data_IF_442047549979
#
_entry.id   IF_442047549979
#
_cell.length_a   1.000
_cell.length_b   1.000
_cell.length_c   1.000
_cell.angle_alpha   90.00
_cell.angle_beta   90.00
_cell.angle_gamma   90.00
#
_symmetry.space_group_name_H-M   'P 1'
#
loop_
_entity.id
_entity.type
_entity.pdbx_description
1 polymer ?
#
# COMPACT_ATOMS: atom_id res chain seq x y z
N UNK A 1 40.96 -3.15 -29.20
CA UNK A 1 41.17 -4.52 -28.11
C UNK A 1 39.81 -4.30 -27.25
N UNK A 2 38.75 -5.05 -26.89
CA UNK A 2 37.72 -5.12 -26.10
C UNK A 2 39.12 -5.28 -25.29
N UNK A 3 38.75 -4.29 -23.71
CA UNK A 3 39.73 -4.25 -22.26
C UNK A 3 38.50 -5.33 -21.81
N UNK A 4 39.11 -7.00 -21.72
CA UNK A 4 38.12 -7.66 -21.38
C UNK A 4 37.87 -7.60 -19.59
N UNK A 5 37.05 -7.06 -18.94
CA UNK A 5 36.97 -6.93 -17.61
C UNK A 5 36.33 -7.49 -16.72
N UNK A 6 36.05 -8.77 -17.28
CA UNK A 6 35.32 -9.82 -16.33
C UNK A 6 35.76 -10.17 -15.55
N UNK A 7 34.93 -10.46 -14.23
CA UNK A 7 35.09 -10.67 -12.70
C UNK A 7 36.20 -12.23 -12.60
N UNK A 8 36.62 -12.86 -13.44
CA UNK A 8 36.82 -13.70 -13.71
C UNK A 8 38.43 -13.55 -13.83
N UNK A 9 38.54 -12.70 -14.52
CA UNK A 9 39.76 -11.98 -15.19
C UNK A 9 40.56 -11.59 -14.25
N UNK A 10 40.16 -10.52 -13.77
CA UNK A 10 40.21 -9.41 -13.16
C UNK A 10 41.09 -9.68 -11.50
N UNK A 11 40.16 -10.79 -11.22
CA UNK A 11 39.95 -11.10 -9.70
C UNK A 11 39.29 -12.87 -9.60
N UNK A 12 40.51 -12.82 -10.40
CA UNK A 12 40.30 -14.96 -10.30
C UNK A 12 40.49 -15.42 -8.60
N UNK A 13 40.55 -15.08 -7.83
CA UNK A 13 40.92 -14.92 -6.64
C UNK A 13 39.31 -14.80 -5.96
N UNK A 14 38.39 -14.17 -6.47
CA UNK A 14 37.13 -14.43 -6.22
C UNK A 14 35.83 -15.35 -6.76
N UNK A 15 36.49 -15.78 -7.92
CA UNK A 15 36.28 -17.20 -8.91
C UNK A 15 35.83 -18.07 -7.90
N UNK A 16 36.95 -18.62 -7.13
CA UNK A 16 36.84 -19.67 -6.00
C UNK A 16 36.13 -19.28 -4.75
N UNK A 17 35.74 -18.39 -4.87
CA UNK A 17 34.66 -17.71 -3.73
C UNK A 17 32.85 -17.67 -4.46
N UNK A 18 32.84 -17.74 -5.86
CA UNK A 18 31.66 -18.07 -6.62
C UNK A 18 30.92 -18.98 -6.19
N UNK A 19 29.59 -18.74 -5.42
CA UNK A 19 28.69 -19.85 -4.69
C UNK A 19 28.18 -20.60 -6.45
N UNK A 20 28.15 -21.65 -5.99
CA UNK A 20 27.27 -22.71 -7.71
C UNK A 20 25.79 -22.34 -7.16
N UNK A 21 25.03 -21.42 -6.46
CA UNK A 21 23.86 -20.98 -6.86
C UNK A 21 23.73 -19.38 -7.18
N UNK A 22 24.34 -19.46 -8.00
CA UNK A 22 24.18 -18.17 -9.04
C UNK A 22 24.43 -18.85 -10.20
N UNK A 23 24.43 -20.64 -10.55
CA UNK A 23 24.20 -20.85 -11.82
C UNK A 23 22.61 -20.34 -12.44
N UNK A 24 22.57 -20.04 -13.90
CA UNK A 24 23.54 -20.65 -14.95
C UNK A 24 24.85 -19.02 -15.27
N UNK A 25 24.50 -17.74 -13.95
CA UNK A 25 25.53 -16.75 -13.89
C UNK A 25 26.91 -17.32 -13.60
N UNK A 26 27.65 -17.02 -14.69
CA UNK A 26 29.74 -17.09 -14.69
C UNK A 26 30.18 -16.06 -14.30
N UNK A 27 31.15 -16.26 -13.54
CA UNK A 27 31.79 -15.18 -13.31
C UNK A 27 32.99 -14.54 -14.50
N UNK A 28 32.87 -15.35 -15.62
CA UNK A 28 33.12 -14.94 -16.95
C UNK A 28 32.45 -13.96 -17.50
N UNK A 29 31.05 -13.62 -17.08
CA UNK A 29 29.91 -13.00 -17.96
C UNK A 29 29.21 -11.49 -16.73
N UNK A 30 30.22 -11.38 -15.87
CA UNK A 30 29.87 -10.51 -15.07
C UNK A 30 31.68 -9.39 -14.83
N UNK A 31 31.39 -8.17 -15.10
CA UNK A 31 32.60 -7.31 -15.08
C UNK A 31 32.17 -6.92 -13.27
N UNK A 32 33.40 -6.48 -12.96
CA UNK A 32 33.96 -6.58 -11.02
C UNK A 32 33.10 -5.31 -11.03
N UNK A 33 32.64 -4.20 -11.87
CA UNK A 33 31.60 -2.81 -11.54
C UNK A 33 30.79 -3.33 -11.39
N UNK A 34 30.15 -4.21 -11.56
CA UNK A 34 28.75 -4.77 -11.27
C UNK A 34 27.74 -4.46 -10.14
N UNK A 35 26.70 -3.75 -10.61
CA UNK A 35 25.62 -3.39 -9.46
C UNK A 35 25.03 -4.79 -9.39
N UNK A 36 25.59 -5.64 -9.51
CA UNK A 36 24.63 -6.75 -9.54
C UNK A 36 24.59 -7.81 -7.86
N UNK A 37 24.05 -8.57 -7.39
CA UNK A 37 24.04 -9.41 -6.63
C UNK A 37 24.86 -10.74 -7.00
N UNK A 38 25.10 -11.42 -6.07
CA UNK A 38 25.89 -12.51 -5.83
C UNK A 38 25.93 -13.51 -5.04
N UNK A 39 25.77 -14.64 -5.37
CA UNK A 39 26.40 -15.37 -3.99
C UNK A 39 27.68 -15.62 -3.40
N UNK A 40 28.25 -15.59 -2.46
CA UNK A 40 29.66 -15.66 -2.21
C UNK A 40 29.86 -16.98 -1.33
N UNK A 41 30.81 -17.82 -1.25
CA UNK A 41 31.12 -18.55 -0.51
C UNK A 41 32.61 -18.52 0.44
N UNK A 42 32.51 -18.20 1.59
CA UNK A 42 33.54 -18.28 2.53
C UNK A 42 34.57 -19.45 2.34
N UNK A 43 35.81 -18.73 2.08
CA UNK A 43 37.04 -19.83 1.82
C UNK A 43 37.25 -20.32 3.49
N UNK A 44 37.22 -19.66 4.38
CA UNK A 44 37.67 -19.94 5.86
C UNK A 44 36.85 -20.66 6.95
N UNK A 45 35.26 -19.59 6.75
CA UNK A 45 34.11 -20.33 6.88
C UNK A 45 33.03 -21.35 6.60
N UNK A 46 33.54 -21.12 5.25
CA UNK A 46 32.64 -22.47 4.35
C UNK A 46 30.72 -21.64 4.15
N UNK A 47 30.81 -20.44 4.96
CA UNK A 47 29.41 -20.35 4.87
C UNK A 47 29.12 -18.99 3.56
N UNK A 48 28.09 -19.04 3.40
CA UNK A 48 27.67 -18.22 1.64
C UNK A 48 26.82 -16.70 2.06
N UNK A 49 27.30 -16.04 1.47
CA UNK A 49 26.42 -15.23 1.68
C UNK A 49 25.66 -14.04 0.38
N UNK A 50 24.87 -13.22 0.30
CA UNK A 50 24.71 -12.41 -0.75
C UNK A 50 25.43 -11.19 -0.69
N UNK A 51 26.15 -10.82 -1.73
CA UNK A 51 26.71 -8.92 -1.82
C UNK A 51 26.34 -8.80 -2.98
N UNK A 52 26.55 -7.68 -3.18
CA UNK A 52 26.77 -6.88 -4.59
C UNK A 52 28.46 -7.44 -5.18
N UNK A 53 29.02 -7.39 -6.70
CA UNK A 53 30.08 -7.59 -7.25
C UNK A 53 30.78 -6.78 -6.92
N UNK A 54 30.36 -5.61 -7.46
CA UNK A 54 31.20 -4.12 -7.15
C UNK A 54 31.60 -4.33 -5.74
N UNK A 55 31.04 -4.68 -4.72
CA UNK A 55 31.62 -4.71 -3.14
C UNK A 55 32.21 -5.42 -2.71
N UNK A 56 32.30 -6.90 -3.28
CA UNK A 56 33.28 -7.81 -3.02
C UNK A 56 34.38 -7.98 -3.65
N UNK A 57 34.01 -7.33 -4.84
CA UNK A 57 35.69 -6.91 -5.99
C UNK A 57 36.32 -5.49 -5.45
N UNK A 58 35.90 -4.31 -4.54
CA UNK A 58 36.34 -3.80 -3.38
C UNK A 58 37.01 -3.70 -2.32
N UNK A 59 36.83 -5.00 -2.42
CA UNK A 59 37.57 -5.63 -1.24
C UNK A 59 36.74 -5.78 0.59
N UNK A 60 35.50 -6.16 0.11
CA UNK A 60 34.59 -6.37 1.47
C UNK A 60 34.48 -8.00 2.16
N UNK A 61 34.82 -8.01 2.99
CA UNK A 61 35.19 -9.18 4.06
C UNK A 61 34.12 -10.34 4.00
N UNK A 62 34.22 -11.37 4.11
CA UNK A 62 32.90 -12.20 4.61
C UNK A 62 32.61 -11.39 6.05
N UNK A 63 30.76 -11.92 6.03
CA UNK A 63 30.70 -10.79 7.11
C UNK A 63 29.96 -11.30 8.33
N UNK A 64 30.62 -13.12 8.31
CA UNK A 64 30.26 -13.87 9.22
C UNK A 64 31.52 -13.91 10.10
N UNK A 65 32.82 -14.08 8.75
CA UNK A 65 34.00 -14.05 10.00
C UNK A 65 34.51 -12.37 10.08
N UNK A 66 33.79 -11.39 9.39
CA UNK A 66 34.17 -10.03 10.31
C UNK A 66 33.56 -9.51 11.52
N UNK A 67 31.91 -10.29 11.76
CA UNK A 67 31.59 -10.09 13.06
C UNK A 67 30.35 -9.24 12.36
N UNK A 68 30.16 -8.91 11.48
CA UNK A 68 29.18 -7.77 10.75
C UNK A 68 27.64 -8.61 10.85
N UNK A 69 27.23 -9.80 10.61
CA UNK A 69 25.77 -10.44 11.30
C UNK A 69 25.84 -11.01 12.30
N UNK A 70 26.53 -10.46 13.04
CA UNK A 70 26.38 -10.94 14.78
C UNK A 70 25.09 -9.99 15.43
N UNK A 71 25.58 -8.80 14.83
CA UNK A 71 24.65 -7.66 15.46
C UNK A 71 22.82 -7.53 15.20
N UNK A 72 22.55 -7.45 14.58
CA UNK A 72 21.38 -7.63 13.60
C UNK A 72 20.60 -8.67 13.60
N UNK A 73 20.98 -9.85 13.76
CA UNK A 73 20.12 -11.04 13.60
C UNK A 73 18.86 -11.48 14.95
N UNK A 74 19.74 -11.42 16.17
CA UNK A 74 19.70 -12.65 17.11
C UNK A 74 18.41 -11.78 17.82
N UNK A 75 17.87 -11.14 17.75
CA UNK A 75 16.32 -10.88 17.97
C UNK A 75 15.23 -10.96 17.47
N UNK A 76 15.96 -10.89 15.77
CA UNK A 76 14.76 -11.49 15.01
C UNK A 76 14.82 -12.76 14.35
N UNK A 77 15.90 -13.60 14.87
CA UNK A 77 16.03 -14.83 14.05
C UNK A 77 15.05 -15.90 13.79
N UNK A 78 14.02 -15.97 15.15
CA UNK A 78 12.99 -17.16 15.03
C UNK A 78 12.01 -16.78 13.95
N UNK A 79 11.48 -15.54 13.95
CA UNK A 79 10.45 -15.25 13.60
C UNK A 79 11.17 -15.14 11.79
N UNK A 80 12.10 -14.66 11.31
CA UNK A 80 12.58 -14.54 10.40
C UNK A 80 12.29 -16.40 10.19
N UNK A 81 12.82 -17.11 10.43
CA UNK A 81 12.81 -18.70 10.18
C UNK A 81 11.60 -18.98 9.63
N UNK A 82 10.44 -18.97 10.99
CA UNK A 82 8.86 -19.24 10.54
C UNK A 82 8.62 -18.52 9.39
N UNK A 83 8.99 -17.46 9.18
CA UNK A 83 8.21 -16.95 7.88
C UNK A 83 9.49 -17.31 6.51
N UNK A 84 10.24 -17.68 6.62
CA UNK A 84 10.71 -18.71 5.87
C UNK A 84 10.61 -20.20 5.37
N UNK A 85 9.77 -20.80 6.33
CA UNK A 85 9.49 -22.01 6.14
C UNK A 85 7.96 -21.89 5.56
N UNK A 86 7.07 -21.02 6.79
CA UNK A 86 5.70 -20.42 5.73
C UNK A 86 5.61 -20.46 4.21
N UNK A 87 6.98 -19.47 3.72
CA UNK A 87 7.18 -19.04 2.02
C UNK A 87 7.66 -20.27 1.62
N UNK A 88 8.16 -21.30 2.43
CA UNK A 88 8.54 -23.17 1.05
C UNK A 88 7.16 -23.64 1.92
N UNK A 89 6.12 -23.45 2.53
CA UNK A 89 5.28 -24.60 2.21
C UNK A 89 4.51 -23.90 1.38
N UNK A 90 4.00 -22.48 1.20
CA UNK A 90 2.98 -22.00 0.43
C UNK A 90 3.60 -22.14 -1.22
N UNK A 91 4.88 -22.27 -1.42
CA UNK A 91 5.47 -22.41 -3.03
C UNK A 91 5.21 -24.03 -3.33
N UNK A 92 5.52 -25.23 -1.93
CA UNK A 92 5.36 -26.53 -1.89
C UNK A 92 3.91 -26.81 -2.95
N UNK A 93 3.31 -26.22 -1.72
CA UNK A 93 1.17 -26.01 -1.95
C UNK A 93 1.55 -25.50 -3.70
N UNK A 94 1.55 -24.50 -4.17
CA UNK A 94 1.55 -23.96 -5.33
C UNK A 94 1.57 -24.98 -6.50
N UNK A 95 2.78 -25.62 -5.65
CA UNK A 95 3.16 -26.66 -6.92
C UNK A 95 2.32 -27.98 -7.16
N UNK A 96 2.46 -28.34 -6.11
CA UNK A 96 1.22 -29.44 -5.42
C UNK A 96 0.03 -29.17 -6.46
N UNK A 97 -0.73 -27.71 -6.30
CA UNK A 97 -2.13 -27.40 -6.75
C UNK A 97 -1.61 -27.28 -8.57
N UNK A 98 -0.73 -26.71 -8.86
CA UNK A 98 -0.41 -26.93 -10.66
C UNK A 98 -0.11 -28.39 -10.77
N UNK A 99 0.44 -29.22 -9.88
CA UNK A 99 0.51 -30.58 -10.80
C UNK A 99 -0.69 -31.28 -10.63
N UNK A 100 -1.39 -31.35 -9.54
CA UNK A 100 -2.94 -31.52 -9.71
C UNK A 100 -4.05 -30.94 -10.96
N UNK A 101 -4.15 -30.09 -10.77
CA UNK A 101 -4.29 -29.19 -12.40
C UNK A 101 -3.71 -30.19 -13.61
N UNK A 102 -2.55 -30.42 -13.89
CA UNK A 102 -1.72 -30.95 -14.97
C UNK A 102 -2.14 -32.53 -15.40
N UNK A 103 -2.31 -33.33 -14.13
CA UNK A 103 -2.52 -34.40 -14.25
C UNK A 103 -4.05 -35.26 -13.82
N UNK A 104 -5.08 -33.81 -14.24
CA UNK A 104 -6.12 -34.25 -13.94
C UNK A 104 -6.43 -35.23 -15.24
N UNK A 105 -7.63 -36.38 -15.40
CA UNK A 105 -7.72 -37.14 -15.83
C UNK A 105 -8.59 -36.19 -17.24
N UNK A 106 -8.39 -36.22 -18.40
CA UNK A 106 -9.63 -35.63 -19.03
C UNK A 106 -11.04 -36.32 -18.94
N UNK A 107 -11.94 -35.07 -18.67
CA UNK A 107 -13.49 -35.57 -18.40
C UNK A 107 -13.43 -36.43 -19.81
N UNK A 108 -14.57 -37.66 -19.33
CA UNK A 108 -14.57 -38.70 -20.53
C UNK A 108 -15.96 -38.03 -21.13
N UNK A 109 -15.27 -37.84 -22.03
CA UNK A 109 -16.79 -37.44 -23.54
C UNK A 109 -17.81 -38.23 -22.69
N UNK A 110 -18.99 -37.72 -22.54
CA UNK A 110 -19.88 -38.72 -22.44
C UNK A 110 -20.76 -38.93 -23.40
N UNK A 111 -20.91 -39.77 -24.54
CA UNK A 111 -21.34 -39.75 -25.74
C UNK A 111 -22.71 -39.62 -25.09
N UNK A 112 -23.44 -38.80 -26.40
CA UNK A 112 -24.98 -38.51 -25.88
C UNK A 112 -25.89 -39.40 -26.57
N UNK A 113 -26.64 -40.39 -25.84
CA UNK A 113 -27.44 -40.76 -26.32
C UNK A 113 -28.87 -39.66 -26.63
N UNK A 114 -29.53 -40.18 -28.05
CA UNK A 114 -30.77 -39.44 -27.74
C UNK A 114 -31.44 -38.89 -27.08
N UNK A 115 -31.89 -37.86 -26.72
CA UNK A 115 -32.52 -36.77 -25.39
C UNK A 115 -34.00 -37.58 -25.48
N UNK A 116 -34.30 -38.05 -24.67
CA UNK A 116 -35.56 -38.52 -24.23
C UNK A 116 -36.23 -37.08 -24.26
N UNK A 117 -37.86 -37.04 -24.44
CA UNK A 117 -38.33 -36.49 -24.89
C UNK A 117 -39.12 -35.95 -22.86
N UNK A 118 -38.34 -34.92 -22.78
CA UNK A 118 -39.10 -33.89 -20.89
C UNK A 118 -40.30 -33.31 -21.31
N UNK A 119 -40.93 -32.82 -20.15
CA UNK A 119 -42.05 -32.52 -20.01
C UNK A 119 -41.81 -30.94 -19.98
N UNK A 120 -43.01 -30.51 -20.50
CA UNK A 120 -42.84 -28.93 -20.48
C UNK A 120 -42.17 -28.17 -18.82
N UNK A 121 -42.43 -28.93 -18.02
CA UNK A 121 -41.26 -28.11 -16.64
C UNK A 121 -40.27 -28.55 -16.22
N UNK A 122 -39.62 -29.12 -17.48
CA UNK A 122 -38.15 -29.60 -17.15
C UNK A 122 -37.26 -28.69 -18.05
N UNK A 123 -38.06 -27.79 -19.17
CA UNK A 123 -37.27 -26.89 -20.04
C UNK A 123 -36.65 -25.82 -19.05
N UNK A 124 -35.24 -26.23 -19.23
CA UNK A 124 -34.44 -25.36 -18.43
C UNK A 124 -34.54 -23.65 -18.87
N UNK A 125 -35.28 -22.99 -18.16
CA UNK A 125 -35.21 -21.15 -18.60
C UNK A 125 -33.92 -20.96 -18.72
N UNK A 126 -33.47 -20.34 -19.87
CA UNK A 126 -32.40 -19.53 -20.70
C UNK A 126 -32.16 -18.60 -19.39
N UNK A 127 -31.21 -18.85 -18.64
CA UNK A 127 -31.17 -17.93 -17.83
C UNK A 127 -30.29 -16.53 -18.28
N UNK A 128 -30.99 -15.53 -18.44
CA UNK A 128 -30.32 -14.00 -19.16
C UNK A 128 -28.94 -14.10 -18.01
N UNK A 129 -27.97 -13.61 -18.92
CA UNK A 129 -26.91 -13.66 -18.40
C UNK A 129 -26.87 -12.10 -17.27
N UNK A 130 -26.42 -12.30 -15.96
CA UNK A 130 -26.45 -11.58 -15.00
C UNK A 130 -25.68 -10.53 -15.39
N UNK A 131 -26.12 -9.43 -16.14
CA UNK A 131 -25.65 -7.83 -16.41
C UNK A 131 -25.25 -7.50 -15.18
N UNK A 132 -24.09 -7.46 -14.21
CA UNK A 132 -23.83 -6.87 -13.20
C UNK A 132 -23.64 -5.07 -13.23
N UNK A 133 -24.05 -4.76 -14.28
CA UNK A 133 -23.92 -3.11 -14.58
C UNK A 133 -25.32 -3.04 -15.53
N UNK A 134 -26.13 -3.30 -15.19
CA UNK A 134 -27.56 -2.90 -16.15
C UNK A 134 -28.38 -1.66 -16.43
N UNK A 135 -28.21 -0.80 -15.34
CA UNK A 135 -27.87 0.30 -14.79
C UNK A 135 -27.06 1.60 -16.13
N UNK A 136 -26.06 1.26 -16.66
CA UNK A 136 -24.95 1.68 -17.80
C UNK A 136 -25.61 1.06 -19.24
N UNK A 137 -25.99 1.62 -20.03
CA UNK A 137 -26.01 1.36 -21.12
C UNK A 137 -25.30 0.83 -22.02
N UNK A 138 -25.05 0.06 -22.88
CA UNK A 138 -24.20 -0.56 -23.99
C UNK A 138 -23.72 0.72 -24.44
N UNK A 139 -24.16 1.64 -24.72
CA UNK A 139 -23.63 2.70 -25.50
C UNK A 139 -23.13 3.44 -24.69
N UNK A 140 -22.90 3.60 -23.06
CA UNK A 140 -22.24 4.43 -22.22
C UNK A 140 -21.20 3.56 -21.33
N UNK A 141 -21.35 2.01 -21.73
CA UNK A 141 -20.31 1.43 -21.41
C UNK A 141 -19.13 1.67 -22.08
N UNK A 142 -17.90 2.51 -21.85
CA UNK A 142 -16.68 3.15 -22.39
C UNK A 142 -16.12 1.16 -22.81
N UNK A 143 -16.49 0.08 -23.30
CA UNK A 143 -15.59 -0.93 -23.45
C UNK A 143 -14.78 -0.70 -24.42
N UNK A 144 -13.46 -0.87 -24.45
CA UNK A 144 -12.32 -0.73 -24.96
C UNK A 144 -12.58 -1.38 -26.53
N UNK A 145 -12.40 -0.67 -27.34
CA UNK A 145 -13.32 -1.75 -28.68
C UNK A 145 -12.31 -2.35 -29.43
N UNK A 146 -11.80 -4.17 -28.90
CA UNK A 146 -10.97 -4.80 -28.97
C UNK A 146 -10.90 -4.81 -30.66
N UNK A 147 -12.35 -4.62 -31.45
CA UNK A 147 -12.11 -5.16 -32.49
C UNK A 147 -11.75 -3.79 -33.50
N UNK A 148 -11.99 -2.99 -32.89
CA UNK A 148 -11.28 -1.75 -34.07
C UNK A 148 -10.09 -1.00 -33.57
N UNK A 149 -9.29 -1.66 -32.30
CA UNK A 149 -7.69 -1.97 -31.64
C UNK A 149 -6.96 -2.92 -32.01
N UNK A 150 -6.98 -3.68 -33.58
CA UNK A 150 -5.75 -4.70 -33.33
C UNK A 150 -4.69 -4.99 -32.16
N UNK A 151 -4.88 -5.40 -31.83
CA UNK A 151 -3.41 -6.17 -30.71
C UNK A 151 -2.18 -6.58 -31.31
N UNK A 152 -1.35 -5.50 -31.58
CA UNK A 152 -0.16 -5.87 -32.01
C UNK A 152 0.35 -7.81 -32.04
N UNK A 153 0.66 -8.25 -33.02
CA UNK A 153 0.76 -9.54 -32.79
C UNK A 153 2.31 -9.69 -32.74
N UNK A 154 2.74 -9.68 -31.08
CA UNK A 154 4.50 -9.70 -31.04
C UNK A 154 5.05 -11.11 -30.67
N UNK A 155 6.65 -11.11 -31.24
CA UNK A 155 7.10 -12.20 -31.00
C UNK A 155 7.30 -12.78 -29.12
N UNK A 156 6.97 -13.82 -28.91
CA UNK A 156 7.11 -14.74 -27.59
C UNK A 156 7.69 -13.70 -26.96
N UNK A 157 8.97 -13.28 -27.05
CA UNK A 157 10.66 -12.14 -26.29
C UNK A 157 9.65 -11.08 -25.94
N UNK A 158 8.96 -10.73 -26.65
CA UNK A 158 8.42 -9.06 -26.43
C UNK A 158 6.65 -9.30 -25.76
N UNK A 159 6.40 -9.93 -25.88
CA UNK A 159 5.28 -10.42 -24.78
C UNK A 159 5.63 -10.39 -24.09
N UNK A 160 6.76 -10.81 -23.81
CA UNK A 160 6.82 -11.16 -22.12
C UNK A 160 7.69 -9.65 -21.76
N UNK A 161 8.58 -9.47 -22.43
CA UNK A 161 9.07 -8.08 -22.14
C UNK A 161 8.02 -7.00 -21.41
N UNK A 162 7.05 -6.81 -22.32
CA UNK A 162 5.41 -6.09 -22.26
C UNK A 162 4.47 -6.29 -20.87
N UNK A 163 4.68 -7.47 -20.72
CA UNK A 163 4.45 -7.99 -19.53
C UNK A 163 4.92 -8.00 -18.20
N UNK A 164 6.51 -8.20 -18.35
CA UNK A 164 7.32 -7.54 -16.95
C UNK A 164 7.20 -5.79 -16.88
N UNK A 165 6.80 -4.93 -18.27
CA UNK A 165 6.46 -3.59 -17.67
C UNK A 165 5.51 -3.64 -17.34
N UNK A 166 4.52 -3.98 -17.78
CA UNK A 166 3.10 -4.16 -17.11
C UNK A 166 2.83 -4.60 -15.93
N UNK A 167 3.39 -5.42 -15.45
CA UNK A 167 3.56 -5.84 -13.68
C UNK A 167 4.06 -4.70 -13.18
N UNK A 168 5.60 -4.41 -13.42
CA UNK A 168 6.51 -3.38 -12.80
C UNK A 168 5.62 -1.90 -13.06
N UNK A 169 4.73 -1.58 -13.81
CA UNK A 169 4.09 -0.35 -13.65
C UNK A 169 2.61 -0.70 -12.81
N UNK A 170 1.85 -1.78 -12.94
CA UNK A 170 1.15 -2.12 -11.73
C UNK A 170 1.42 -1.97 -10.36
N UNK A 171 2.87 -2.27 -10.17
CA UNK A 171 3.53 -2.75 -8.81
C UNK A 171 3.41 -1.11 -8.42
N UNK A 172 4.13 -0.07 -9.15
CA UNK A 172 4.49 1.11 -9.09
C UNK A 172 3.78 1.93 -8.69
N UNK A 173 2.04 1.46 -9.39
CA UNK A 173 0.55 2.21 -9.24
C UNK A 173 0.39 1.43 -7.70
N UNK A 174 0.04 0.44 -7.42
CA UNK A 174 0.27 0.13 -5.94
C UNK A 174 1.37 0.60 -4.63
N UNK A 175 2.53 0.74 -4.88
CA UNK A 175 2.74 1.59 -4.11
C UNK A 175 2.84 2.80 -4.16
N UNK A 176 2.48 3.24 -4.56
CA UNK A 176 1.52 4.96 -5.04
C UNK A 176 0.46 5.02 -4.24
N UNK A 177 -0.30 3.88 -3.93
CA UNK A 177 -1.35 3.98 -3.45
C UNK A 177 -1.80 3.29 -2.20
N UNK A 178 -0.91 4.45 -1.44
CA UNK A 178 -0.87 4.72 0.27
C UNK A 178 -2.36 4.36 0.61
N UNK A 179 -3.20 4.61 0.33
CA UNK A 179 -4.41 4.53 0.68
C UNK A 179 -4.81 3.33 2.16
N UNK A 180 -5.56 3.35 2.78
CA UNK A 180 -6.14 2.43 3.71
C UNK A 180 -7.29 1.90 3.64
N UNK A 181 -7.82 0.76 4.12
CA UNK A 181 -9.24 1.05 4.04
C UNK A 181 -9.64 1.36 5.05
N UNK A 182 -11.18 2.31 4.97
CA UNK A 182 -11.43 3.04 6.05
C UNK A 182 -12.32 2.66 7.39
N UNK A 183 -11.50 3.70 8.40
CA UNK A 183 -11.89 3.41 9.80
C UNK A 183 -13.40 3.61 9.74
N UNK A 184 -14.15 2.41 9.93
CA UNK A 184 -15.84 2.43 10.43
C UNK A 184 -15.90 3.79 11.77
N UNK A 185 -15.09 4.04 12.27
CA UNK A 185 -15.59 5.81 13.38
C UNK A 185 -15.42 6.44 13.05
N UNK A 186 -14.12 6.58 11.80
CA UNK A 186 -14.09 8.26 11.12
C UNK A 186 -15.27 8.53 10.24
N UNK A 187 -15.68 9.70 10.38
CA UNK A 187 -17.27 9.84 9.39
C UNK A 187 -16.63 10.02 7.89
N UNK A 188 -17.18 9.89 7.02
CA UNK A 188 -16.89 10.61 5.73
C UNK A 188 -16.85 11.56 5.07
N UNK A 189 -15.90 11.32 4.34
CA UNK A 189 -15.17 13.40 4.13
C UNK A 189 -15.16 14.13 5.53
N UNK A 190 -13.85 12.70 6.05
CA UNK A 190 -13.27 13.95 6.81
C UNK A 190 -11.72 13.71 7.27
N UNK A 191 -11.30 14.57 7.51
CA UNK A 191 -9.49 13.96 7.63
C UNK A 191 -9.53 13.24 9.14
N UNK A 192 -8.54 12.20 9.44
CA UNK A 192 -7.90 12.12 10.67
C UNK A 192 -6.86 11.63 10.55
N UNK A 193 -5.98 11.24 11.60
CA UNK A 193 -4.66 10.91 11.78
C UNK A 193 -4.02 9.73 11.93
N UNK A 194 -3.60 8.84 11.39
CA UNK A 194 -3.26 7.61 11.59
C UNK A 194 -1.75 7.60 11.36
N UNK A 195 -1.09 6.42 12.42
CA UNK A 195 0.80 6.59 12.29
C UNK A 195 0.95 8.21 12.32
N UNK A 196 0.46 8.73 12.67
CA UNK A 196 0.98 10.23 12.59
C UNK A 196 0.85 11.17 11.38
N UNK A 197 0.30 10.45 10.59
CA UNK A 197 -0.13 10.76 9.60
C UNK A 197 -1.57 11.42 8.80
N UNK A 198 -2.00 12.24 8.03
CA UNK A 198 -3.18 12.66 7.86
C UNK A 198 -3.75 12.11 6.91
N UNK A 199 -4.71 11.66 7.21
CA UNK A 199 -5.89 10.82 5.66
C UNK A 199 -6.99 11.85 5.88
N UNK A 200 -7.43 11.34 4.47
CA UNK A 200 -9.00 11.61 4.27
C UNK A 200 -9.70 10.64 3.76
N UNK A 201 -11.07 10.28 4.52
CA UNK A 201 -11.61 9.46 4.35
C UNK A 201 -12.66 10.10 3.00
N UNK A 202 -12.72 9.14 1.63
CA UNK A 202 -14.02 8.85 1.04
C UNK A 202 -14.55 7.55 1.02
N UNK A 203 -15.84 7.16 1.12
CA UNK A 203 -16.38 6.46 1.20
C UNK A 203 -15.56 4.86 2.31
N UNK A 204 -14.93 4.57 1.31
CA UNK A 204 -14.54 3.05 1.58
C UNK A 204 -12.81 3.12 1.78
N UNK A 205 -12.02 4.38 1.48
CA UNK A 205 -11.06 4.41 1.39
C UNK A 205 -10.28 5.67 2.33
N UNK A 206 -9.26 5.17 2.85
CA UNK A 206 -8.75 6.88 2.94
C UNK A 206 -7.63 6.54 2.95
N UNK A 207 -7.37 8.18 2.25
CA UNK A 207 -6.13 8.46 1.79
C UNK A 207 -5.26 9.16 1.83
N UNK A 208 -3.88 9.13 1.88
CA UNK A 208 -2.81 9.91 2.88
C UNK A 208 -3.26 11.34 1.90
N UNK A 209 -3.06 12.25 3.01
CA UNK A 209 -2.73 14.03 2.77
C UNK A 209 -1.30 14.38 2.69
N UNK A 210 -0.92 14.49 1.85
CA UNK A 210 0.70 15.46 1.62
C UNK A 210 0.15 16.97 1.22
N UNK A 211 0.75 17.80 2.18
CA UNK A 211 0.40 18.93 2.57
C UNK A 211 2.18 19.15 3.23
N UNK A 212 2.06 21.01 3.01
CA UNK A 212 3.21 21.73 4.00
C UNK A 212 3.23 21.01 5.24
N UNK A 213 4.18 21.30 6.31
CA UNK A 213 4.06 21.07 7.46
C UNK A 213 3.49 22.31 8.64
N UNK A 214 3.23 23.31 7.77
CA UNK A 214 2.59 24.36 8.54
C UNK A 214 0.68 23.96 8.36
N UNK A 215 0.71 23.67 7.18
CA UNK A 215 -0.58 23.11 6.77
C UNK A 215 -0.95 21.57 7.72
N UNK A 216 -0.34 20.72 7.45
CA UNK A 216 -0.46 19.72 8.71
C UNK A 216 -0.60 20.01 9.71
N UNK A 217 0.12 20.50 10.70
CA UNK A 217 0.24 21.21 11.68
C UNK A 217 -1.41 21.90 12.25
N UNK A 218 -1.86 22.77 11.30
CA UNK A 218 -3.59 23.12 11.54
C UNK A 218 -4.52 22.36 10.94
N UNK A 219 -3.74 21.30 10.13
CA UNK A 219 -5.17 20.59 10.06
C UNK A 219 -5.39 19.26 11.50
N UNK A 220 -4.36 18.72 12.13
CA UNK A 220 -3.68 18.15 12.93
C UNK A 220 -4.35 19.07 14.30
N UNK A 221 -4.62 20.56 13.95
CA UNK A 221 -5.14 21.05 15.49
C UNK A 221 -6.51 21.30 15.04
N UNK A 222 -6.97 21.39 14.12
CA UNK A 222 -8.52 21.55 14.32
C UNK A 222 -9.50 20.10 13.79
N UNK A 223 -8.70 18.51 13.51
CA UNK A 223 -9.01 17.64 14.06
C UNK A 223 -9.24 17.33 15.45
N UNK A 224 -8.48 17.85 16.36
CA UNK A 224 -8.52 17.47 17.55
C UNK A 224 -9.65 18.78 18.24
N UNK A 225 -9.26 20.08 18.08
CA UNK A 225 -10.83 21.00 18.28
C UNK A 225 -12.21 20.28 17.98
N UNK A 226 -12.45 19.72 16.36
CA UNK A 226 -13.73 19.13 15.88
C UNK A 226 -13.83 17.77 16.81
N UNK A 227 -13.35 16.84 17.43
CA UNK A 227 -13.19 15.87 17.76
C UNK A 227 -13.46 16.04 19.39
N UNK A 228 -12.93 16.76 19.84
CA UNK A 228 -13.73 17.60 21.46
C UNK A 228 -14.82 17.95 21.40
N UNK A 229 -15.22 19.14 20.20
CA UNK A 229 -16.42 19.43 19.86
C UNK A 229 -17.18 18.21 19.81
N UNK A 230 -17.03 17.13 19.14
CA UNK A 230 -18.19 16.43 18.73
C UNK A 230 -18.18 15.65 20.64
N UNK A 231 -17.10 15.28 21.33
CA UNK A 231 -17.75 14.68 22.91
C UNK A 231 -18.52 15.49 23.48
N UNK A 232 -18.24 16.51 23.41
CA UNK A 232 -19.04 17.68 24.22
C UNK A 232 -20.48 18.08 23.81
N UNK A 233 -20.70 17.53 22.63
CA UNK A 233 -22.22 17.42 22.05
C UNK A 233 -22.59 16.01 22.28
N UNK A 234 -21.95 15.06 22.43
CA UNK A 234 -22.49 14.00 22.65
C UNK A 234 -22.76 14.10 23.89
N UNK A 235 -21.67 14.38 25.35
CA UNK A 235 -21.85 14.28 26.54
C UNK A 235 -23.46 15.39 26.91
N UNK A 236 -23.26 16.64 26.02
CA UNK A 236 -24.55 16.74 26.62
C UNK A 236 -26.16 16.89 26.16
N UNK A 237 -26.11 16.14 25.03
CA UNK A 237 -27.23 14.95 24.09
C UNK A 237 -27.79 14.01 25.44
N UNK A 238 -26.17 13.61 26.05
CA UNK A 238 -26.83 11.62 26.84
C UNK A 238 -27.02 12.75 28.56
N UNK A 239 -27.83 11.69 29.05
CA UNK A 239 -27.59 11.85 30.67
C UNK A 239 -25.77 11.82 31.44
N UNK A 240 -25.14 12.48 30.99
CA UNK A 240 -23.72 12.67 31.65
C UNK A 240 -23.80 13.64 32.55
N UNK A 241 -22.78 13.59 33.66
CA UNK A 241 -22.96 14.40 35.00
C UNK A 241 -21.93 15.69 34.38
N UNK A 242 -22.75 16.78 34.64
CA UNK A 242 -22.35 18.08 34.57
C UNK A 242 -20.92 18.63 34.98
N UNK A 243 -20.45 17.66 35.49
CA UNK A 243 -18.45 17.39 35.91
C UNK A 243 -17.73 16.98 34.41
N UNK A 244 -17.90 16.00 33.78
CA UNK A 244 -17.97 15.55 32.82
C UNK A 244 -17.80 16.61 31.28
N UNK A 245 -19.24 17.12 31.32
CA UNK A 245 -19.56 18.52 30.16
C UNK A 245 -18.79 19.92 30.50
N UNK A 246 -18.10 20.08 31.68
CA UNK A 246 -17.24 21.25 32.22
C UNK A 246 -15.61 20.78 31.98
N UNK A 247 -15.87 19.33 32.16
CA UNK A 247 -13.85 18.90 32.18
C UNK A 247 -13.32 18.87 30.46
N UNK A 248 -14.66 18.63 29.99
CA UNK A 248 -14.79 19.04 28.28
C UNK A 248 -14.66 20.33 27.49
N UNK A 249 -15.12 21.15 28.04
CA UNK A 249 -15.43 22.81 28.09
C UNK A 249 -13.62 23.09 28.10
N UNK A 250 -13.55 22.93 29.05
CA UNK A 250 -12.00 23.16 29.39
C UNK A 250 -11.23 22.80 28.64
N UNK A 251 -11.18 21.19 28.06
CA UNK A 251 -10.67 20.47 27.33
C UNK A 251 -10.11 21.50 25.99
N UNK A 252 -11.60 21.43 25.69
CA UNK A 252 -12.18 22.47 24.20
C UNK A 252 -11.31 23.80 23.91
N UNK A 253 -11.52 24.80 25.42
CA UNK A 253 -11.19 26.17 25.37
C UNK A 253 -9.66 25.75 25.25
N UNK A 254 -8.25 25.13 25.88
CA UNK A 254 -7.23 25.00 26.21
C UNK A 254 -6.90 24.58 24.01
N UNK A 255 -7.39 23.59 23.86
CA UNK A 255 -7.29 22.96 22.20
C UNK A 255 -7.57 24.37 21.63
N UNK A 256 -8.20 25.15 21.76
CA UNK A 256 -8.50 26.59 20.97
C UNK A 256 -7.83 27.54 21.03
N UNK A 257 -7.35 27.85 22.68
CA UNK A 257 -6.62 28.38 22.75
C UNK A 257 -4.91 28.68 22.16
N UNK A 258 -4.65 27.11 22.25
CA UNK A 258 -3.57 26.77 21.88
C UNK A 258 -3.32 27.37 20.37
N UNK A 259 -4.49 26.63 19.20
CA UNK A 259 -4.49 27.09 18.29
C UNK A 259 -4.71 28.16 17.98
N UNK A 260 -5.70 28.76 17.91
CA UNK A 260 -6.09 29.96 17.77
C UNK A 260 -4.70 31.47 18.28
N UNK A 261 -3.71 31.29 18.89
CA UNK A 261 -2.73 31.37 19.43
C UNK A 261 -1.32 31.33 18.42
N UNK A 262 -1.12 30.41 17.74
CA UNK A 262 -0.60 30.04 16.68
C UNK A 262 -0.77 29.92 15.32
N UNK A 263 -2.41 29.99 15.13
CA UNK A 263 -2.74 30.04 13.62
C UNK A 263 -3.64 30.62 13.74
N UNK A 264 -4.38 31.67 14.35
CA UNK A 264 -5.40 32.67 14.32
C UNK A 264 -6.48 31.91 14.09
N UNK A 265 -7.70 33.05 14.22
CA UNK A 265 -8.87 32.33 14.14
C UNK A 265 -9.10 31.08 13.02
N UNK A 266 -10.03 29.82 13.52
CA UNK A 266 -10.67 28.83 12.78
C UNK A 266 -11.01 29.75 11.62
N UNK A 267 -11.48 30.71 11.53
CA UNK A 267 -12.66 30.88 10.18
C UNK A 267 -11.29 31.85 9.19
N UNK A 268 -10.46 31.72 9.92
CA UNK A 268 -9.38 32.90 8.59
C UNK A 268 -9.25 31.84 7.58
N UNK A 269 -8.75 32.87 6.48
CA UNK A 269 -8.34 31.85 5.30
C UNK A 269 -7.67 30.89 5.23
N UNK A 270 -6.43 31.35 5.63
CA UNK A 270 -5.10 29.65 5.46
C UNK A 270 -6.22 28.92 6.42
N UNK A 271 -6.86 28.70 7.80
CA UNK A 271 -7.60 27.58 8.11
C UNK A 271 -8.15 27.17 7.34
N UNK A 272 -9.46 28.02 6.77
CA UNK A 272 -10.29 27.45 6.12
C UNK A 272 -9.66 26.50 4.87
N UNK A 273 -8.73 27.33 4.01
CA UNK A 273 -8.43 26.90 2.95
C UNK A 273 -7.63 25.54 3.34
N UNK A 274 -7.25 24.99 4.24
CA UNK A 274 -6.55 24.19 4.77
C UNK A 274 -7.59 22.94 5.32
N UNK A 275 -8.76 22.98 5.51
CA UNK A 275 -9.83 22.19 6.30
C UNK A 275 -11.28 22.41 5.51
N UNK A 276 -11.71 23.25 4.43
CA UNK A 276 -12.75 22.92 3.76
C UNK A 276 -13.25 21.88 3.57
N UNK A 277 -12.95 20.94 2.84
CA UNK A 277 -13.00 19.73 2.53
C UNK A 277 -13.73 18.93 3.60
N UNK A 278 -13.35 19.13 4.54
CA UNK A 278 -13.88 18.40 5.89
C UNK A 278 -14.95 18.68 6.04
N UNK A 279 -16.26 17.46 6.54
CA UNK A 279 -17.77 17.79 6.25
C UNK A 279 -18.35 18.48 7.72
N UNK A 280 -17.58 18.49 8.66
CA UNK A 280 -17.16 19.03 10.24
C UNK A 280 -16.92 20.71 9.91
N UNK A 281 -16.03 20.97 9.22
CA UNK A 281 -16.00 22.19 9.20
C UNK A 281 -16.87 23.32 9.44
N UNK A 282 -17.97 23.25 8.72
CA UNK A 282 -19.22 23.83 9.10
C UNK A 282 -19.27 24.26 10.62
N UNK A 283 -19.15 23.03 11.24
CA UNK A 283 -19.49 23.14 13.02
C UNK A 283 -18.59 23.70 13.67
N UNK A 284 -17.60 23.80 13.26
CA UNK A 284 -16.00 24.25 13.45
C UNK A 284 -16.28 25.93 13.27
N UNK A 285 -16.58 26.18 12.54
CA UNK A 285 -16.91 27.57 11.98
C UNK A 285 -17.82 28.51 12.98
N UNK A 286 -19.05 27.77 13.20
CA UNK A 286 -19.66 28.18 14.19
C UNK A 286 -19.14 28.85 15.26
N UNK A 287 -18.17 28.02 15.91
CA UNK A 287 -17.51 28.51 17.57
C UNK A 287 -17.20 29.55 17.24
N UNK A 288 -16.81 30.16 16.03
CA UNK A 288 -16.73 31.97 16.35
C UNK A 288 -17.77 32.31 15.57
N UNK A 289 -18.11 33.20 16.71
CA UNK A 289 -18.98 34.34 16.42
C UNK A 289 -18.35 35.57 15.98
N UNK A 290 -18.20 35.77 15.01
CA UNK A 290 -17.65 37.16 14.49
C UNK A 290 -18.40 38.64 14.19
N UNK A 291 -18.03 39.72 14.59
CA UNK A 291 -18.52 40.89 14.57
C UNK A 291 -18.74 41.54 13.01
N UNK A 292 -19.03 42.99 13.27
CA UNK A 292 -19.40 43.47 11.17
C UNK A 292 -17.50 43.87 11.20
N UNK A 293 -16.61 43.93 12.02
CA UNK A 293 -15.23 44.62 11.96
C UNK A 293 -14.48 42.88 11.52
N UNK A 294 -14.77 41.70 11.29
CA UNK A 294 -13.90 40.75 11.68
C UNK A 294 -13.07 40.21 12.37
N UNK A 295 -13.32 40.89 13.66
CA UNK A 295 -13.08 40.53 14.76
C UNK A 295 -13.72 39.48 15.54
N UNK A 296 -13.53 38.46 16.46
CA UNK A 296 -14.04 37.31 17.53
C UNK A 296 -15.09 38.10 18.62
N UNK A 297 -16.28 38.02 18.49
CA UNK A 297 -17.49 38.85 19.89
C UNK A 297 -17.49 38.00 20.52
N UNK A 298 -17.33 36.53 20.35
CA UNK A 298 -17.76 35.74 21.42
C UNK A 298 -17.29 34.09 21.09
N UNK A 299 -17.37 33.40 21.82
CA UNK A 299 -16.85 31.75 21.31
C UNK A 299 -18.42 31.16 22.13
N UNK A 300 -18.62 30.51 21.24
CA UNK A 300 -20.25 29.74 21.37
C UNK A 300 -20.05 28.19 22.39
N UNK A 301 -21.32 28.09 22.80
CA UNK A 301 -20.69 27.40 24.06
C UNK A 301 -19.73 27.54 25.30
N UNK A 302 -19.08 28.64 25.61
CA UNK A 302 -18.05 29.08 26.46
C UNK A 302 -18.97 29.51 27.81
N UNK A 303 -19.75 28.51 28.48
CA UNK A 303 -20.39 28.92 29.85
C UNK A 303 -19.74 28.21 30.57
#
# INVERSE_FOLDING_TARGET
>A
MAMNNSLAEVHPELVSEWSDRNYPLLPTQVTVFANRKAWWKCKDCGREWNSLISTRSGGSKCPYCSGYIFLKEKEHYPQWLESQEERRAKIEETKRNREILSNAPPEKEVEKEPEPVVPAWEQKKKVKGFDLHSDVSMAERHTFNLKENEVETVGKKERFRRNIMAIQLLKKCQEEDNSIPADPTVRNFSYTVVDNKIYYRENSRMTPVEVSATAENRIKGMIAIRNSVRTLIELQTEDYPDSEIEAEQERLNRLYDTFSGKYGLINSRANTSAFSQDSSFSLLSALEIIGEDGELERKEHSC
#
